data_IF_645927978030
#
_entry.id   IF_645927978030
#
_cell.length_a   1.000
_cell.length_b   1.000
_cell.length_c   1.000
_cell.angle_alpha   90.00
_cell.angle_beta   90.00
_cell.angle_gamma   90.00
#
_symmetry.space_group_name_H-M   'P 1'
#
loop_
_entity.id
_entity.type
_entity.pdbx_description
1 polymer ?
#
# COMPACT_ATOMS: atom_id res chain seq x y z
N UNK A 1 -18.82 7.19 4.55
CA UNK A 1 -18.52 6.18 5.53
C UNK A 1 -20.07 5.21 6.38
N UNK A 2 -20.63 6.33 7.31
CA UNK A 2 -22.17 5.75 7.73
C UNK A 2 -22.81 5.23 6.45
N UNK A 3 -23.03 5.91 5.22
CA UNK A 3 -23.55 5.25 4.08
C UNK A 3 -23.25 3.62 3.55
N UNK A 4 -22.35 3.51 3.84
CA UNK A 4 -21.99 2.50 3.23
C UNK A 4 -21.36 1.37 4.71
N UNK A 5 -22.18 1.67 5.31
CA UNK A 5 -21.86 1.04 6.83
C UNK A 5 -20.56 0.25 6.88
N UNK A 6 -19.39 1.38 6.68
CA UNK A 6 -18.13 0.67 7.37
C UNK A 6 -17.95 1.78 8.86
N UNK A 7 -17.73 1.25 9.76
CA UNK A 7 -17.41 1.60 11.18
C UNK A 7 -15.80 2.04 11.21
N UNK A 8 -16.18 3.53 11.66
CA UNK A 8 -14.86 4.40 11.92
C UNK A 8 -14.04 3.39 13.52
N UNK A 9 -12.85 2.74 13.23
CA UNK A 9 -12.15 1.94 13.91
C UNK A 9 -11.20 2.73 14.09
N UNK A 10 -11.14 3.66 15.48
CA UNK A 10 -10.25 5.02 15.83
C UNK A 10 -9.21 3.75 16.75
N UNK A 11 -7.72 3.81 16.57
CA UNK A 11 -6.71 3.71 17.25
C UNK A 11 -7.32 4.15 18.55
N UNK A 12 -6.66 3.61 19.85
CA UNK A 12 -6.53 4.27 21.22
C UNK A 12 -5.17 4.88 20.70
N UNK A 13 -4.48 5.64 21.64
CA UNK A 13 -3.65 6.18 22.21
C UNK A 13 -2.80 5.08 22.30
N UNK A 14 -1.49 4.51 21.83
CA UNK A 14 -0.48 3.40 22.12
C UNK A 14 -0.48 2.21 21.10
N UNK A 15 -1.52 2.15 20.21
CA UNK A 15 -2.09 0.81 19.24
C UNK A 15 -0.79 0.67 18.12
N UNK A 16 0.46 0.93 18.05
CA UNK A 16 1.52 0.90 17.07
C UNK A 16 1.70 -0.10 16.49
N UNK A 17 1.75 -1.29 16.85
CA UNK A 17 1.16 -2.86 16.03
C UNK A 17 0.61 -2.51 15.07
N UNK A 18 -0.76 -1.71 15.23
CA UNK A 18 -1.82 -1.92 14.55
C UNK A 18 -1.71 -1.61 12.84
N UNK A 19 -0.68 0.13 13.06
CA UNK A 19 0.02 0.85 12.10
C UNK A 19 1.06 0.46 11.46
N UNK A 20 2.01 -0.89 12.25
CA UNK A 20 2.97 -1.55 11.74
C UNK A 20 2.96 -2.02 10.44
N UNK A 21 1.91 -2.74 9.95
CA UNK A 21 1.84 -3.26 8.74
C UNK A 21 1.81 -2.16 7.50
N UNK A 22 1.13 -1.50 7.88
CA UNK A 22 0.36 -0.38 6.88
C UNK A 22 1.65 0.86 6.64
N UNK A 23 2.59 0.83 7.63
CA UNK A 23 3.75 1.46 7.47
C UNK A 23 5.08 1.02 7.02
N UNK A 24 5.08 -0.34 7.06
CA UNK A 24 6.27 -1.60 6.35
C UNK A 24 5.64 -0.83 5.11
N UNK A 25 4.44 -1.08 4.59
CA UNK A 25 3.57 -0.69 3.00
C UNK A 25 4.47 0.17 2.38
N UNK A 26 4.27 1.30 3.34
CA UNK A 26 4.55 3.09 2.49
C UNK A 26 5.74 3.17 2.82
N UNK A 27 6.69 2.37 3.76
CA UNK A 27 8.30 2.62 3.56
C UNK A 27 8.69 1.93 2.21
N UNK A 28 8.05 0.45 1.90
CA UNK A 28 8.66 -0.02 0.69
C UNK A 28 7.92 0.43 -0.61
N UNK A 29 6.85 1.29 -0.25
CA UNK A 29 6.57 2.38 -1.89
C UNK A 29 7.20 3.47 -1.91
N UNK A 30 8.04 4.05 -0.56
CA UNK A 30 8.52 5.50 -0.46
C UNK A 30 10.30 4.85 -1.10
N UNK A 31 10.38 3.93 -0.49
CA UNK A 31 12.10 3.53 -0.55
C UNK A 31 11.96 2.73 -2.13
N UNK A 32 11.63 1.80 -2.54
CA UNK A 32 11.17 0.85 -3.24
C UNK A 32 11.04 1.50 -5.03
N UNK A 33 9.84 2.33 -4.74
CA UNK A 33 9.47 3.01 -5.76
C UNK A 33 9.43 4.69 -5.87
N UNK A 34 10.84 5.18 -5.00
CA UNK A 34 11.22 6.70 -4.93
C UNK A 34 9.99 7.56 -4.89
N UNK A 35 8.89 7.23 -4.16
CA UNK A 35 7.90 8.08 -4.00
C UNK A 35 7.93 8.91 -2.34
N UNK A 36 9.36 8.87 -2.21
CA UNK A 36 10.02 10.08 -1.18
C UNK A 36 10.42 11.38 -2.26
N UNK A 37 10.30 11.31 -2.80
CA UNK A 37 11.08 12.22 -4.33
C UNK A 37 10.45 13.33 -4.28
N UNK A 38 10.95 14.86 -4.31
CA UNK A 38 10.01 15.83 -4.52
C UNK A 38 9.66 15.80 -6.23
N UNK A 39 8.08 15.94 -6.30
CA UNK A 39 7.74 15.83 -7.71
C UNK A 39 7.75 17.14 -7.99
N UNK A 40 7.38 17.45 -8.98
CA UNK A 40 7.38 19.09 -9.71
C UNK A 40 5.58 19.15 -9.88
N UNK A 41 4.97 18.24 -9.92
CA UNK A 41 3.60 18.74 -9.95
C UNK A 41 2.82 17.87 -9.40
N UNK A 42 1.78 18.10 -9.10
CA UNK A 42 0.73 16.91 -8.71
C UNK A 42 0.38 16.22 -9.48
N UNK A 43 -0.03 16.38 -11.02
CA UNK A 43 -0.43 15.11 -11.64
C UNK A 43 0.80 14.28 -12.09
N UNK A 44 2.32 14.75 -11.74
CA UNK A 44 3.30 13.95 -11.59
C UNK A 44 2.93 12.83 -10.71
N UNK A 45 3.06 13.29 -9.34
CA UNK A 45 3.02 12.54 -8.34
C UNK A 45 2.10 11.25 -8.10
N UNK A 46 0.51 12.39 -8.60
CA UNK A 46 -0.70 11.15 -8.87
C UNK A 46 -0.27 9.68 -9.55
N UNK A 47 -0.08 10.56 -10.86
CA UNK A 47 0.79 9.25 -12.01
C UNK A 47 1.75 8.06 -11.63
N UNK A 48 2.63 8.68 -10.91
CA UNK A 48 3.76 8.09 -9.85
C UNK A 48 3.56 6.69 -8.86
N UNK A 49 2.84 7.25 -8.25
CA UNK A 49 1.86 6.51 -7.04
C UNK A 49 0.83 5.91 -7.74
N UNK A 50 0.32 5.87 -8.57
CA UNK A 50 -0.81 5.20 -9.73
C UNK A 50 0.26 3.92 -9.93
N UNK A 51 1.30 4.47 -10.56
CA UNK A 51 2.39 3.21 -11.06
C UNK A 51 2.81 2.43 -10.13
N UNK A 52 3.51 3.22 -9.22
CA UNK A 52 3.76 2.38 -8.24
C UNK A 52 3.06 1.73 -7.58
N UNK A 53 1.97 1.78 -6.94
CA UNK A 53 0.51 0.78 -6.50
C UNK A 53 0.48 -0.58 -7.76
N UNK A 54 0.54 -0.21 -8.65
CA UNK A 54 0.35 -1.24 -9.63
C UNK A 54 1.80 -2.32 -9.75
N UNK A 55 2.81 -1.82 -9.87
CA UNK A 55 3.93 -1.98 -9.60
C UNK A 55 4.05 -3.40 -8.64
N UNK A 56 3.94 -2.67 -6.97
CA UNK A 56 3.42 -3.23 -5.91
C UNK A 56 2.37 -4.50 -6.20
N UNK A 57 1.12 -3.97 -6.76
CA UNK A 57 0.52 -5.40 -6.63
C UNK A 57 0.52 -6.52 -7.67
N UNK A 58 0.76 -6.04 -8.62
CA UNK A 58 0.75 -6.96 -9.60
C UNK A 58 2.14 -7.72 -10.52
N UNK A 59 3.45 -7.13 -10.17
CA UNK A 59 4.78 -7.47 -10.10
C UNK A 59 5.54 -7.83 -9.52
N UNK A 60 5.27 -6.82 -7.94
CA UNK A 60 6.16 -7.28 -6.94
C UNK A 60 6.61 -8.12 -6.28
N UNK A 61 7.47 -9.45 -6.23
CA UNK A 61 7.38 -10.58 -5.82
C UNK A 61 7.64 -10.65 -4.11
N UNK A 62 6.93 -10.82 -3.34
CA UNK A 62 6.59 -11.32 -1.74
C UNK A 62 7.29 -12.27 -1.54
N UNK A 63 8.54 -12.17 -0.81
CA UNK A 63 9.20 -13.52 -0.44
C UNK A 63 8.09 -14.21 0.66
N UNK A 64 7.15 -13.25 1.73
CA UNK A 64 6.15 -13.67 2.33
C UNK A 64 4.83 -14.79 1.77
N UNK A 65 4.80 -14.40 0.33
CA UNK A 65 3.74 -15.17 -0.33
C UNK A 65 4.10 -16.19 -1.05
N UNK A 66 5.23 -16.99 -0.68
CA UNK A 66 5.98 -17.67 -1.76
C UNK A 66 6.33 -17.65 -2.78
N UNK A 67 7.15 -15.90 -3.33
CA UNK A 67 7.05 -15.44 -4.29
C UNK A 67 6.15 -15.21 -5.29
N UNK A 68 5.03 -15.39 -4.48
CA UNK A 68 3.77 -14.40 -5.24
C UNK A 68 3.10 -13.15 -5.80
N UNK A 69 2.92 -12.48 -5.94
CA UNK A 69 2.34 -11.41 -6.26
C UNK A 69 0.74 -10.93 -5.39
N UNK A 70 0.91 -9.87 -4.76
CA UNK A 70 -0.38 -10.11 -3.93
C UNK A 70 -1.66 -9.74 -4.69
N UNK A 71 -1.50 -9.25 -5.96
CA UNK A 71 -3.31 -9.68 -6.88
C UNK A 71 -3.10 -11.51 -7.02
N UNK A 72 -2.37 -12.08 -7.50
CA UNK A 72 -2.34 -13.59 -7.35
C UNK A 72 -3.04 -13.91 -6.27
N UNK A 73 -2.20 -13.59 -5.29
CA UNK A 73 -3.02 -14.35 -3.75
C UNK A 73 -4.34 -13.70 -4.01
N UNK A 74 -4.72 -12.10 -3.78
CA UNK A 74 -5.83 -12.19 -3.22
C UNK A 74 -6.92 -12.53 -4.42
N UNK A 75 -6.45 -12.44 -5.90
CA UNK A 75 -7.65 -12.78 -6.48
C UNK A 75 -7.69 -14.19 -6.98
N UNK A 76 -6.83 -15.38 -6.32
CA UNK A 76 -6.98 -16.30 -6.18
C UNK A 76 -8.07 -16.98 -4.93
N UNK A 77 -8.13 -16.12 -3.97
CA UNK A 77 -9.21 -16.07 -2.68
C UNK A 77 -10.25 -15.74 -3.01
N UNK A 78 -11.13 -14.96 -3.90
CA UNK A 78 -12.13 -14.34 -4.37
C UNK A 78 -12.88 -15.75 -5.25
#
# INVERSE_FOLDING_TARGET
LKRNNIKISMTEENHCYENAIAERVNGILKDEFYLDQTFDSIQHAKRATKSAINLYNQIRLHVSLDYKTPNMVYLKTA
#
